data_IF_761224646058
#
_entry.id   IF_761224646058
#
_cell.length_a   1.000
_cell.length_b   1.000
_cell.length_c   1.000
_cell.angle_alpha   90.00
_cell.angle_beta   90.00
_cell.angle_gamma   90.00
#
_symmetry.space_group_name_H-M   'P 1'
#
loop_
_entity.id
_entity.type
_entity.pdbx_description
1 polymer ?
#
# COMPACT_ATOMS: atom_id res chain seq x y z
N UNK A 1 -31.70 14.88 -19.56
CA UNK A 1 -30.62 15.19 -17.80
C UNK A 1 -29.50 15.20 -18.39
N UNK A 2 -28.79 15.69 -18.54
CA UNK A 2 -27.08 15.89 -18.50
C UNK A 2 -26.41 14.75 -17.49
N UNK A 3 -25.88 13.51 -18.03
CA UNK A 3 -24.85 12.67 -17.03
C UNK A 3 -24.43 13.36 -16.33
N UNK A 4 -23.09 13.80 -16.76
CA UNK A 4 -22.34 14.39 -15.98
C UNK A 4 -23.20 15.67 -14.75
N UNK A 5 -24.05 16.38 -15.24
CA UNK A 5 -24.40 17.25 -13.74
C UNK A 5 -24.98 16.43 -12.54
N UNK A 6 -25.50 15.49 -13.34
CA UNK A 6 -26.10 14.10 -12.23
C UNK A 6 -25.29 14.01 -11.70
N UNK A 7 -23.94 13.16 -12.00
CA UNK A 7 -23.05 12.89 -11.49
C UNK A 7 -22.31 13.49 -10.70
N UNK A 8 -22.01 15.00 -11.08
CA UNK A 8 -21.46 15.83 -10.07
C UNK A 8 -22.35 16.43 -8.82
N UNK A 9 -23.59 16.99 -9.20
CA UNK A 9 -24.47 16.69 -7.96
C UNK A 9 -24.54 15.45 -7.26
N UNK A 10 -23.79 14.31 -7.47
CA UNK A 10 -24.14 13.30 -6.66
C UNK A 10 -23.03 13.20 -5.80
N UNK A 11 -21.92 13.62 -6.36
CA UNK A 11 -20.55 13.78 -5.96
C UNK A 11 -20.84 15.01 -4.77
N UNK A 12 -20.93 16.19 -4.92
CA UNK A 12 -21.26 17.03 -4.19
C UNK A 12 -22.38 16.97 -2.95
N UNK A 13 -23.23 15.75 -3.27
CA UNK A 13 -23.94 15.24 -1.89
C UNK A 13 -23.50 13.91 -1.40
N UNK A 14 -22.02 14.26 -1.11
CA UNK A 14 -20.97 12.69 -0.69
C UNK A 14 -21.57 11.76 -1.09
N UNK A 15 -22.26 11.33 -1.80
CA UNK A 15 -22.80 10.10 -1.93
C UNK A 15 -21.46 9.39 -2.53
N UNK A 16 -21.62 8.19 -2.35
CA UNK A 16 -20.19 6.79 -2.82
C UNK A 16 -21.05 6.46 -4.61
N UNK A 17 -20.19 6.62 -5.31
CA UNK A 17 -20.30 5.76 -6.66
C UNK A 17 -19.89 4.31 -6.61
N UNK A 18 -21.02 3.57 -6.70
CA UNK A 18 -20.81 2.09 -7.17
C UNK A 18 -21.02 1.76 -8.33
N UNK A 19 -20.59 0.44 -8.42
CA UNK A 19 -20.00 -0.39 -9.78
C UNK A 19 -21.05 -0.43 -10.67
N UNK A 20 -21.90 -0.44 -10.69
CA UNK A 20 -23.03 -0.28 -11.33
C UNK A 20 -23.72 0.91 -11.98
N UNK A 21 -23.24 2.31 -11.08
CA UNK A 21 -23.62 3.59 -11.17
C UNK A 21 -22.70 3.75 -12.60
N UNK A 22 -23.68 4.97 -13.50
CA UNK A 22 -23.50 5.82 -14.46
C UNK A 22 -22.23 6.47 -14.05
N UNK A 23 -20.87 6.86 -14.51
CA UNK A 23 -19.76 7.58 -13.88
C UNK A 23 -19.02 8.18 -15.33
N UNK A 24 -18.24 8.94 -15.45
CA UNK A 24 -17.35 9.83 -16.47
C UNK A 24 -16.16 8.60 -16.94
N UNK A 25 -16.39 8.63 -18.35
CA UNK A 25 -15.10 7.10 -18.23
C UNK A 25 -13.76 8.10 -17.90
N UNK A 26 -13.55 9.07 -18.28
CA UNK A 26 -11.80 9.86 -17.53
C UNK A 26 -11.87 9.55 -16.14
N UNK A 27 -12.91 9.43 -15.33
CA UNK A 27 -13.19 8.98 -13.96
C UNK A 27 -12.97 7.57 -13.46
N UNK A 28 -13.69 6.76 -14.54
CA UNK A 28 -13.25 5.04 -14.25
C UNK A 28 -11.94 5.03 -14.93
N UNK A 29 -11.09 5.59 -15.97
CA UNK A 29 -9.83 5.25 -16.70
C UNK A 29 -9.03 5.71 -15.34
N UNK A 30 -9.37 6.76 -14.61
CA UNK A 30 -8.39 7.37 -13.87
C UNK A 30 -8.27 6.37 -12.49
N UNK A 31 -9.26 6.23 -12.07
CA UNK A 31 -9.21 5.37 -10.91
C UNK A 31 -8.66 3.67 -10.97
N UNK A 32 -9.55 2.94 -12.26
CA UNK A 32 -8.37 1.93 -12.99
C UNK A 32 -7.22 1.83 -12.24
N UNK A 33 -6.31 3.18 -13.00
CA UNK A 33 -4.97 3.66 -13.31
C UNK A 33 -4.25 3.90 -11.40
N UNK A 34 -5.36 4.42 -10.98
CA UNK A 34 -4.80 4.69 -9.85
C UNK A 34 -4.54 3.38 -8.17
N UNK A 35 -5.96 3.04 -8.57
CA UNK A 35 -6.11 1.73 -7.72
C UNK A 35 -5.44 0.17 -8.76
N UNK A 36 -4.76 0.01 -9.42
CA UNK A 36 -3.86 -0.76 -9.78
C UNK A 36 -2.80 -0.45 -9.71
N UNK A 37 -2.52 0.75 -9.79
CA UNK A 37 -0.92 1.22 -9.43
C UNK A 37 -0.72 0.88 -7.80
N UNK A 38 -1.80 1.26 -6.94
CA UNK A 38 -1.85 1.09 -5.74
C UNK A 38 -2.10 -0.66 -5.35
N UNK A 39 -2.60 -1.42 -5.93
CA UNK A 39 -2.40 -2.74 -5.91
C UNK A 39 -0.88 -3.02 -6.48
N UNK A 40 -0.10 -2.75 -7.37
CA UNK A 40 0.99 -3.08 -7.77
C UNK A 40 1.98 -2.18 -6.59
N UNK A 41 1.87 -1.86 -5.98
CA UNK A 41 2.52 -1.22 -4.98
C UNK A 41 3.33 -2.24 -3.67
N UNK A 42 1.54 -2.87 -3.19
CA UNK A 42 1.66 -3.82 -2.29
C UNK A 42 2.38 -5.28 -2.73
N UNK A 43 1.97 -5.52 -4.37
CA UNK A 43 2.84 -6.51 -4.96
C UNK A 43 4.44 -6.36 -4.80
N UNK A 44 4.69 -5.17 -5.01
CA UNK A 44 6.41 -4.45 -5.38
C UNK A 44 6.78 -4.39 -3.99
N UNK A 45 5.68 -4.17 -3.02
CA UNK A 45 6.59 -4.04 -1.06
C UNK A 45 6.94 -5.14 -0.80
N UNK A 46 6.10 -6.56 -1.20
CA UNK A 46 6.65 -7.85 -0.98
C UNK A 46 8.09 -7.79 -1.00
N UNK A 47 8.45 -7.54 -2.28
CA UNK A 47 10.38 -8.24 -2.37
C UNK A 47 11.11 -7.31 -0.76
N UNK A 48 11.43 -6.04 -1.23
CA UNK A 48 12.33 -5.58 -0.15
C UNK A 48 12.18 -5.98 0.97
N UNK A 49 11.12 -6.36 1.35
CA UNK A 49 11.05 -6.86 3.02
C UNK A 49 10.76 -8.52 3.05
N UNK A 50 10.36 -8.93 1.42
CA UNK A 50 10.87 -10.98 1.59
C UNK A 50 12.40 -10.97 1.38
N UNK A 51 13.25 -10.16 1.22
CA UNK A 51 14.77 -10.58 1.22
C UNK A 51 14.81 -10.54 2.49
N UNK A 52 14.48 -10.17 3.63
CA UNK A 52 15.08 -10.26 4.94
C UNK A 52 14.14 -11.47 5.65
N UNK A 53 12.95 -11.78 5.30
CA UNK A 53 12.38 -13.10 5.78
C UNK A 53 12.86 -14.22 6.58
N UNK A 54 14.42 -14.67 5.64
CA UNK A 54 15.66 -15.94 5.97
C UNK A 54 16.55 -15.20 7.37
N UNK A 55 16.74 -13.78 7.22
CA UNK A 55 17.76 -13.09 7.77
C UNK A 55 16.85 -12.21 8.80
N UNK A 56 16.06 -12.10 9.59
CA UNK A 56 15.26 -11.89 10.68
C UNK A 56 15.98 -12.11 11.70
N UNK A 57 16.26 -10.93 12.79
CA UNK A 57 17.48 -11.56 14.14
C UNK A 57 17.00 -12.32 15.25
N UNK A 58 15.59 -12.77 15.13
CA UNK A 58 14.87 -13.39 15.71
C UNK A 58 13.75 -13.89 15.32
N UNK A 59 13.58 -15.19 15.68
CA UNK A 59 12.08 -15.81 14.88
C UNK A 59 10.88 -14.90 16.08
N UNK A 60 10.53 -14.53 16.81
CA UNK A 60 9.62 -13.38 16.80
C UNK A 60 9.75 -12.40 16.20
N UNK A 61 10.49 -11.70 15.54
CA UNK A 61 10.56 -10.40 14.35
C UNK A 61 10.27 -11.64 12.63
N UNK A 62 10.40 -12.71 13.08
CA UNK A 62 10.70 -13.64 11.63
C UNK A 62 9.44 -13.83 11.29
N UNK A 63 8.29 -14.16 12.43
CA UNK A 63 7.14 -14.25 12.58
C UNK A 63 6.22 -12.70 12.34
N UNK A 64 6.51 -11.61 12.60
CA UNK A 64 5.86 -10.35 12.49
C UNK A 64 6.39 -10.23 10.92
N UNK A 65 7.38 -10.08 10.71
CA UNK A 65 7.29 -9.93 8.86
C UNK A 65 6.91 -10.73 8.23
N UNK A 66 6.69 -12.01 8.29
CA UNK A 66 6.08 -13.08 7.43
C UNK A 66 4.62 -12.78 7.70
N UNK A 67 3.98 -12.35 8.36
CA UNK A 67 2.57 -11.44 9.04
C UNK A 67 2.51 -10.29 8.14
N UNK A 68 3.27 -9.69 7.82
CA UNK A 68 3.21 -8.66 7.16
C UNK A 68 3.25 -8.00 5.52
N UNK A 69 4.16 -9.15 5.06
CA UNK A 69 4.77 -9.25 3.89
C UNK A 69 3.23 -10.26 3.45
N UNK A 70 2.44 -11.22 4.23
CA UNK A 70 1.53 -12.03 4.00
C UNK A 70 -0.04 -10.87 3.63
N UNK A 71 -0.12 -9.79 4.59
CA UNK A 71 -1.26 -9.13 4.64
C UNK A 71 -0.90 -8.23 3.32
N UNK A 72 -0.20 -7.63 2.89
CA UNK A 72 0.29 -7.12 1.22
C UNK A 72 -0.30 -7.60 0.49
N UNK A 73 0.29 -9.40 0.37
CA UNK A 73 -0.47 -9.87 -0.57
C UNK A 73 -1.83 -10.49 -0.89
N UNK A 74 -2.34 -10.06 0.54
CA UNK A 74 -3.83 -9.82 0.96
C UNK A 74 -4.32 -8.47 0.73
N UNK A 75 -3.84 -7.40 0.55
CA UNK A 75 -4.20 -5.98 0.38
C UNK A 75 -4.26 -6.04 -1.42
N UNK A 76 -3.53 -6.60 -1.95
CA UNK A 76 -3.08 -6.82 -3.36
C UNK A 76 -3.99 -6.81 -3.83
N UNK A 77 -4.87 -8.57 -3.34
CA UNK A 77 -5.85 -8.88 -3.71
C UNK A 77 -7.15 -8.03 -4.07
N UNK A 78 -7.32 -7.35 -2.52
CA UNK A 78 -8.84 -6.21 -2.06
C UNK A 78 -8.62 -5.41 -2.80
N UNK A 79 -7.17 -4.59 -3.72
CA UNK A 79 -7.48 -3.60 -4.52
C UNK A 79 -7.57 -4.09 -5.59
N UNK A 80 -6.79 -5.13 -6.45
CA UNK A 80 -7.25 -5.30 -7.76
C UNK A 80 -8.85 -5.78 -7.92
N UNK A 81 -9.69 -6.34 -6.30
CA UNK A 81 -10.64 -6.62 -7.01
C UNK A 81 -11.25 -5.47 -7.03
N UNK A 82 -11.47 -4.71 -6.06
CA UNK A 82 -11.68 -3.17 -6.52
C UNK A 82 -11.42 -2.29 -7.83
N UNK A 83 -10.49 -3.01 -8.61
CA UNK A 83 -10.02 -2.19 -10.25
C UNK A 83 -11.05 -2.64 -10.85
N UNK A 84 -10.94 -4.66 -10.60
CA UNK A 84 -11.94 -5.25 -11.55
C UNK A 84 -13.76 -4.75 -11.23
N UNK A 85 -14.27 -4.05 -10.36
CA UNK A 85 -15.45 -3.30 -10.54
C UNK A 85 -15.47 -2.29 -11.19
N UNK A 86 -14.45 -2.03 -11.67
CA UNK A 86 -14.68 -0.53 -12.99
C UNK A 86 -14.48 -1.41 -14.11
N UNK A 87 -14.50 -2.65 -14.66
CA UNK A 87 -14.31 -3.29 -15.96
C UNK A 87 -12.84 -3.83 -16.27
N UNK A 88 -11.90 -3.56 -15.11
CA UNK A 88 -10.89 -3.75 -15.95
C UNK A 88 -9.82 -5.32 -15.50
N UNK A 89 -9.32 -6.37 -16.18
CA UNK A 89 -9.03 -7.75 -15.73
C UNK A 89 -7.95 -7.80 -14.95
N UNK A 90 -7.63 -8.26 -14.12
CA UNK A 90 -6.56 -8.02 -13.14
C UNK A 90 -5.12 -8.69 -14.30
N UNK A 91 -5.27 -9.71 -14.96
CA UNK A 91 -4.11 -10.13 -15.83
C UNK A 91 -3.40 -9.03 -16.77
N UNK A 92 -3.91 -8.28 -17.19
CA UNK A 92 -3.94 -6.98 -18.15
C UNK A 92 -3.22 -6.28 -17.48
N UNK A 93 -3.70 -5.92 -15.93
CA UNK A 93 -3.31 -4.84 -15.10
C UNK A 93 -1.86 -5.56 -15.12
N UNK A 94 -1.37 -6.72 -14.62
CA UNK A 94 -0.61 -7.41 -14.22
C UNK A 94 0.63 -7.41 -15.05
N UNK A 95 0.13 -7.88 -16.19
CA UNK A 95 0.61 -7.43 -17.74
C UNK A 95 1.60 -6.17 -17.59
N UNK A 96 0.36 -5.45 -17.54
CA UNK A 96 1.30 -3.80 -17.96
C UNK A 96 2.29 -3.24 -16.38
N UNK A 97 2.11 -3.99 -15.39
CA UNK A 97 3.46 -4.14 -14.46
C UNK A 97 4.33 -4.16 -15.17
N UNK A 98 4.50 -5.50 -15.39
CA UNK A 98 5.73 -6.20 -16.06
C UNK A 98 6.31 -5.89 -17.09
N UNK A 99 5.38 -5.24 -17.62
CA UNK A 99 6.02 -4.46 -18.82
C UNK A 99 6.73 -3.19 -18.84
N UNK A 100 6.55 -3.04 -17.59
CA UNK A 100 6.66 -1.60 -17.10
C UNK A 100 5.76 -0.39 -17.86
N UNK A 101 4.63 -0.30 -18.54
CA UNK A 101 3.36 0.76 -19.06
C UNK A 101 2.69 0.97 -17.78
N UNK A 102 3.02 0.11 -16.37
CA UNK A 102 2.56 0.94 -15.27
C UNK A 102 3.11 0.74 -14.11
N UNK A 103 2.63 1.86 -13.05
CA UNK A 103 3.65 2.28 -12.16
C UNK A 103 3.55 1.19 -10.62
N UNK A 104 4.26 1.53 -9.96
CA UNK A 104 4.39 1.28 -8.49
C UNK A 104 4.47 2.34 -7.70
N UNK A 105 4.63 2.14 -6.32
CA UNK A 105 5.05 3.09 -5.31
C UNK A 105 6.60 3.51 -5.36
N UNK A 106 7.57 4.56 -5.92
CA UNK A 106 8.97 4.23 -6.21
C UNK A 106 9.86 4.05 -5.00
N UNK A 107 9.04 4.16 -3.54
CA UNK A 107 10.05 3.68 -2.56
C UNK A 107 10.96 2.13 -2.27
N UNK A 108 10.02 1.31 -3.56
CA UNK A 108 10.06 -0.12 -3.76
C UNK A 108 11.02 -0.44 -4.50
N UNK A 109 11.70 0.57 -5.57
CA UNK A 109 13.77 0.71 -5.37
C UNK A 109 14.27 0.68 -5.19
N UNK A 110 14.05 1.18 -3.89
CA UNK A 110 15.41 1.31 -2.83
C UNK A 110 15.43 -0.20 -2.11
N UNK A 111 16.70 -0.40 -1.97
CA UNK A 111 17.53 -1.67 -1.54
C UNK A 111 17.24 -1.48 0.11
N UNK A 112 17.24 -3.05 0.46
CA UNK A 112 17.27 -3.26 1.99
C UNK A 112 18.87 -3.66 2.68
N UNK A 113 19.17 -3.24 3.20
CA UNK A 113 21.00 -3.24 3.10
C UNK A 113 21.43 -3.97 4.73
N UNK A 114 20.36 -3.76 5.59
CA UNK A 114 20.34 -4.18 6.61
C UNK A 114 19.08 -4.40 7.29
N UNK A 115 18.88 -5.05 8.57
CA UNK A 115 18.38 -5.30 9.63
C UNK A 115 17.04 -4.00 9.58
N UNK A 116 17.95 -2.36 9.83
CA UNK A 116 17.25 -1.37 10.41
C UNK A 116 16.21 -0.81 9.12
N UNK A 117 16.71 -1.33 8.08
CA UNK A 117 15.43 -0.80 6.75
C UNK A 117 14.43 -1.86 7.03
N UNK A 118 14.01 -2.90 7.72
CA UNK A 118 12.86 -3.59 7.98
C UNK A 118 11.77 -2.63 9.27
N UNK A 119 13.14 -1.78 9.86
CA UNK A 119 12.18 -0.57 10.89
C UNK A 119 11.99 0.61 10.47
N UNK A 120 12.55 0.98 9.13
CA UNK A 120 12.66 2.24 8.48
C UNK A 120 11.46 2.34 8.04
N UNK A 121 10.99 0.88 6.87
CA UNK A 121 10.26 0.64 6.05
C UNK A 121 9.05 0.92 6.90
N UNK A 122 9.03 -0.27 7.98
CA UNK A 122 7.50 -0.26 8.40
C UNK A 122 7.58 1.01 9.05
N UNK A 123 8.12 1.81 9.82
CA UNK A 123 7.47 2.76 10.84
C UNK A 123 7.58 4.14 9.54
N UNK A 124 8.45 4.38 8.76
CA UNK A 124 8.38 5.79 7.91
C UNK A 124 7.55 5.64 6.49
N UNK A 125 8.05 4.21 5.35
CA UNK A 125 7.34 4.53 4.45
C UNK A 125 5.88 3.95 4.99
N UNK A 126 5.24 2.75 5.71
CA UNK A 126 4.09 2.27 5.75
C UNK A 126 3.81 3.61 6.71
N UNK A 127 4.10 4.53 7.49
CA UNK A 127 3.66 5.86 7.72
C UNK A 127 3.15 7.04 6.97
N UNK A 128 4.16 6.90 5.83
CA UNK A 128 3.49 7.78 4.74
C UNK A 128 2.41 6.96 3.57
N UNK A 129 2.41 6.02 3.79
CA UNK A 129 0.97 5.22 3.20
C UNK A 129 0.38 5.49 4.00
N UNK A 130 0.21 4.89 5.12
CA UNK A 130 -1.18 5.72 6.31
C UNK A 130 -1.96 7.04 6.06
N UNK A 131 -0.84 7.82 5.93
CA UNK A 131 -0.92 9.47 5.26
C UNK A 131 -2.00 9.70 4.39
N UNK A 132 -1.33 8.81 3.00
CA UNK A 132 -2.03 8.77 1.98
C UNK A 132 -3.37 8.21 2.07
N UNK A 133 -3.50 6.87 2.65
CA UNK A 133 -4.41 5.93 2.53
C UNK A 133 -5.75 6.28 3.20
N UNK A 134 -5.45 6.67 4.65
CA UNK A 134 -6.55 7.05 5.57
C UNK A 134 -7.35 8.32 4.75
N UNK A 135 -7.46 9.15 4.65
CA UNK A 135 -7.68 10.20 3.67
C UNK A 135 -8.99 8.91 1.91
N UNK A 136 -8.38 8.81 1.60
CA UNK A 136 -8.87 7.56 0.50
C UNK A 136 -10.15 6.64 1.14
N UNK A 137 -9.86 6.24 2.82
CA UNK A 137 -11.23 5.66 3.35
C UNK A 137 -12.49 6.69 2.91
N UNK A 138 -12.66 7.88 2.50
CA UNK A 138 -13.44 8.61 2.21
C UNK A 138 -13.53 8.78 0.86
N UNK A 139 -12.59 8.48 -0.23
CA UNK A 139 -12.91 8.76 -1.76
C UNK A 139 -14.41 8.49 -2.74
N UNK A 140 -14.53 9.17 -3.52
CA UNK A 140 -16.14 9.21 -3.81
C UNK A 140 -16.13 7.62 -4.50
N UNK A 141 -15.43 6.44 -4.93
CA UNK A 141 -15.72 5.50 -5.22
C UNK A 141 -15.39 4.06 -4.16
N UNK A 142 -17.38 3.77 -3.91
CA UNK A 142 -17.79 2.98 -2.91
C UNK A 142 -16.62 1.67 -2.59
N UNK A 143 -16.07 0.86 -3.86
CA UNK A 143 -15.60 -0.20 -3.87
C UNK A 143 -14.17 -0.02 -2.95
N UNK A 144 -13.43 0.98 -3.72
CA UNK A 144 -12.08 1.70 -3.14
C UNK A 144 -12.21 2.17 -1.74
N UNK A 145 -12.94 3.27 -1.10
CA UNK A 145 -12.79 3.21 0.00
C UNK A 145 -13.26 2.20 0.78
N UNK A 146 -14.16 0.92 0.47
CA UNK A 146 -14.35 0.25 1.49
C UNK A 146 -13.20 -0.49 1.32
N UNK A 147 -12.41 -1.26 0.31
CA UNK A 147 -10.88 -1.83 0.28
C UNK A 147 -9.74 -0.90 1.30
N UNK A 148 -10.05 0.85 1.23
CA UNK A 148 -8.97 1.41 2.44
C UNK A 148 -9.33 1.37 3.69
N UNK A 149 -10.76 1.13 4.08
CA UNK A 149 -11.14 0.73 5.57
C UNK A 149 -10.63 -0.69 5.98
N UNK A 150 -9.96 -1.40 4.90
CA UNK A 150 -9.78 -2.93 5.61
C UNK A 150 -8.21 -2.78 5.39
N UNK A 151 -7.50 -2.14 4.50
CA UNK A 151 -6.08 -1.72 4.75
C UNK A 151 -5.43 -1.12 5.56
N UNK A 152 -6.35 -0.06 5.78
CA UNK A 152 -5.90 1.16 6.56
C UNK A 152 -5.74 0.25 8.56
N UNK A 153 -6.94 -0.64 8.48
CA UNK A 153 -6.90 -1.21 9.97
C UNK A 153 -6.14 -2.20 9.98
N UNK A 154 -5.18 -3.08 9.05
CA UNK A 154 -4.35 -4.07 9.03
C UNK A 154 -2.45 -3.02 9.23
N UNK A 155 -2.88 -2.32 8.14
CA UNK A 155 -1.25 -1.43 8.13
C UNK A 155 -0.90 -0.68 9.61
N UNK A 156 -2.16 -0.51 10.15
CA UNK A 156 -1.60 0.16 11.32
C UNK A 156 -0.55 -0.92 12.65
N UNK A 157 -1.03 -1.69 12.53
CA UNK A 157 -0.56 -2.95 12.86
C UNK A 157 1.12 -2.88 12.60
N UNK A 158 1.28 -3.09 11.37
CA UNK A 158 2.63 -3.28 10.59
C UNK A 158 3.71 -1.78 10.97
N UNK A 159 3.05 -1.14 10.88
CA UNK A 159 3.79 0.50 11.26
C UNK A 159 4.45 0.32 12.74
N UNK A 160 3.34 0.17 13.31
CA UNK A 160 3.64 0.05 15.11
C UNK A 160 5.05 -1.04 15.60
N UNK A 161 4.86 -1.78 14.21
CA UNK A 161 5.87 -3.04 14.56
C UNK A 161 7.26 -2.61 14.19
N UNK A 162 6.84 -1.88 12.65
CA UNK A 162 8.12 -0.90 12.47
C UNK A 162 8.53 -0.52 13.33
N UNK A 163 8.24 0.46 13.91
CA UNK A 163 8.99 1.54 14.83
C UNK A 163 9.20 1.06 16.26
N UNK A 164 8.80 -0.10 16.89
CA UNK A 164 9.53 -0.93 17.72
C UNK A 164 10.49 -1.55 17.37
N UNK A 165 10.66 -2.21 16.24
CA UNK A 165 12.20 -2.24 15.24
C UNK A 165 13.19 -1.39 15.87
N UNK A 166 12.56 -0.15 15.11
CA UNK A 166 13.57 1.06 15.51
C UNK A 166 14.20 1.39 16.68
N UNK A 167 13.32 1.73 17.33
CA UNK A 167 13.09 1.76 18.89
C UNK A 167 14.22 0.55 19.85
N UNK A 168 14.06 -0.51 19.75
CA UNK A 168 14.76 -1.37 20.14
C UNK A 168 16.34 -1.37 20.10
N UNK A 169 16.54 -0.87 18.28
CA UNK A 169 17.52 -0.64 17.52
C UNK A 169 18.40 0.88 18.62
N UNK A 170 17.71 1.72 18.59
CA UNK A 170 18.24 3.03 19.49
C UNK A 170 18.71 2.53 20.75
N UNK A 171 17.67 2.38 21.49
CA UNK A 171 18.10 1.73 23.01
C UNK A 171 19.17 1.02 23.03
N UNK A 172 19.98 0.10 21.86
CA UNK A 172 20.63 -0.99 21.47
C UNK A 172 21.78 -0.88 21.84
N UNK A 173 22.85 -1.22 21.29
CA UNK A 173 24.60 -0.81 21.27
C UNK A 173 25.00 -0.22 20.89
N UNK A 174 26.28 0.31 20.76
CA UNK A 174 26.29 1.18 19.30
C UNK A 174 26.32 1.41 18.29
N UNK A 175 26.51 -0.18 17.87
CA UNK A 175 26.65 -0.17 16.33
C UNK A 175 25.20 -0.78 15.47
N UNK A 176 24.30 -1.14 16.81
CA UNK A 176 22.24 -0.94 16.47
C UNK A 176 22.15 0.39 16.37
N UNK A 177 22.57 1.28 17.08
CA UNK A 177 22.21 2.87 17.05
C UNK A 177 22.86 3.33 15.53
N UNK A 178 23.85 3.06 15.66
CA UNK A 178 24.60 3.34 13.95
C UNK A 178 23.48 2.58 12.56
N UNK A 179 23.36 1.42 12.96
CA UNK A 179 22.53 0.61 12.17
C UNK A 179 21.37 1.71 11.93
N UNK A 180 20.82 2.07 12.78
CA UNK A 180 19.27 2.74 12.18
C UNK A 180 19.67 3.83 11.93
N UNK A 181 20.66 4.87 12.25
CA UNK A 181 20.71 5.96 11.73
C UNK A 181 21.42 5.83 10.28
N UNK A 182 21.96 4.82 9.36
CA UNK A 182 22.44 4.48 8.51
C UNK A 182 20.97 4.79 7.82
N UNK A 183 20.16 3.54 8.27
CA UNK A 183 18.80 3.51 7.64
C UNK A 183 17.74 4.43 7.45
N UNK A 184 17.97 5.26 8.56
CA UNK A 184 17.16 6.18 8.45
C UNK A 184 17.74 7.39 7.42
N UNK A 185 19.02 7.89 7.19
CA UNK A 185 20.01 8.79 6.27
C UNK A 185 19.54 8.06 4.45
N UNK A 186 18.79 6.99 4.21
CA UNK A 186 18.84 6.72 2.98
C UNK A 186 17.23 6.88 2.75
#
# INVERSE_FOLDING_TARGET
MDLNQRFEDYIAADQKIEAKDWMPDDYRKTLIRQISQHAHSEIIGMLPEGNWITRAPSLQRKAILLAKVQDEAGHGLYLYSAAETLGAQRDDLMDALIEGRAKYSSIFNYPTLTWADMGAIGWLVDGAAIMNQVPLCKCSYGPYARAMVRVCKEERFHQRQGFQIMLNLCEGTDEQREMAQDSLNR
#
